data_IF_345915471641
#
_entry.id   IF_345915471641
#
_cell.length_a   1.000
_cell.length_b   1.000
_cell.length_c   1.000
_cell.angle_alpha   90.00
_cell.angle_beta   90.00
_cell.angle_gamma   90.00
#
_symmetry.space_group_name_H-M   'P 1'
#
loop_
_entity.id
_entity.type
_entity.pdbx_description
1 polymer ?
#
# COMPACT_ATOMS: atom_id res chain seq x y z
N UNK A 1 6.38 -14.00 -5.82
CA UNK A 1 6.29 -13.08 -5.05
C UNK A 1 7.67 -12.29 -4.37
N UNK A 2 7.86 -11.81 -4.59
CA UNK A 2 9.63 -10.96 -4.22
C UNK A 2 9.21 -10.01 -2.83
N UNK A 3 10.56 -10.02 -2.01
CA UNK A 3 10.34 -9.86 -0.47
C UNK A 3 9.89 -8.26 -1.03
N UNK A 4 10.18 -7.56 -1.68
CA UNK A 4 9.71 -5.74 -1.92
C UNK A 4 8.47 -6.17 -2.06
N UNK A 5 7.22 -7.08 -2.85
CA UNK A 5 6.41 -7.09 -2.96
C UNK A 5 5.81 -7.53 -1.71
N UNK A 6 6.37 -8.25 -1.15
CA UNK A 6 5.61 -8.68 0.29
C UNK A 6 5.34 -7.57 1.37
N UNK A 7 6.64 -6.84 1.42
CA UNK A 7 6.79 -6.03 2.26
C UNK A 7 5.49 -4.63 2.04
N UNK A 8 5.46 -4.39 0.60
CA UNK A 8 4.51 -3.43 -0.27
C UNK A 8 3.08 -4.25 0.50
N UNK A 9 2.60 -5.04 0.11
CA UNK A 9 1.28 -5.36 0.79
C UNK A 9 1.36 -5.70 1.80
N UNK A 10 2.21 -6.03 3.08
CA UNK A 10 2.19 -6.17 4.45
C UNK A 10 2.17 -4.24 4.45
N UNK A 11 2.55 -3.20 4.07
CA UNK A 11 2.66 -2.14 4.11
C UNK A 11 0.28 -1.52 4.01
N UNK A 12 0.29 -2.24 2.71
CA UNK A 12 -1.16 -1.95 2.59
C UNK A 12 -2.40 -2.51 3.46
N UNK A 13 -1.87 -3.90 3.70
CA UNK A 13 -2.35 -4.46 4.96
C UNK A 13 -2.58 -3.59 6.23
N UNK A 14 -1.35 -3.08 6.84
CA UNK A 14 -1.16 -2.23 8.20
C UNK A 14 -2.28 -1.14 8.26
N UNK A 15 -1.58 -0.41 7.04
CA UNK A 15 -2.73 1.33 5.88
C UNK A 15 -4.48 0.79 6.24
N UNK A 16 -4.78 -0.32 5.87
CA UNK A 16 -6.32 -0.80 5.60
C UNK A 16 -6.48 -0.80 7.07
N UNK A 17 -5.83 -1.83 7.96
CA UNK A 17 -6.62 -2.01 9.52
C UNK A 17 -6.07 -0.17 10.81
N UNK A 18 -5.33 0.26 10.64
CA UNK A 18 -5.14 1.31 11.13
C UNK A 18 -5.64 2.64 10.48
N UNK A 19 -5.76 2.87 9.51
CA UNK A 19 -5.82 4.12 8.85
C UNK A 19 -4.51 4.96 9.07
N UNK A 20 -3.07 4.29 9.17
CA UNK A 20 -2.02 5.16 9.41
C UNK A 20 -0.73 4.33 8.52
N UNK A 21 0.35 5.46 8.29
CA UNK A 21 1.15 5.12 7.61
C UNK A 21 2.21 4.68 8.16
N UNK A 22 2.88 3.44 8.17
CA UNK A 22 3.87 3.21 8.56
C UNK A 22 5.01 3.78 8.11
N UNK A 23 6.17 4.12 9.00
CA UNK A 23 7.39 4.42 8.75
C UNK A 23 8.42 3.77 7.83
N UNK A 24 8.48 2.58 8.51
CA UNK A 24 9.08 1.31 7.59
C UNK A 24 8.62 -0.18 7.90
N UNK A 25 9.01 -1.10 7.27
CA UNK A 25 8.29 -2.38 7.33
C UNK A 25 9.55 -3.25 7.33
N UNK A 26 10.22 -4.13 7.96
CA UNK A 26 10.88 -5.12 7.80
C UNK A 26 10.20 -6.39 7.37
N UNK A 27 11.18 -7.35 6.98
CA UNK A 27 11.08 -8.86 6.50
C UNK A 27 11.79 -9.36 7.30
N UNK A 28 10.99 -10.23 8.66
CA UNK A 28 11.75 -11.01 9.50
C UNK A 28 11.66 -12.42 8.88
N UNK A 29 10.98 -12.76 7.97
CA UNK A 29 10.88 -13.98 7.47
C UNK A 29 10.21 -14.19 6.10
N UNK A 30 11.29 -15.09 5.30
CA UNK A 30 10.61 -14.92 3.78
C UNK A 30 11.24 -15.85 3.35
N UNK A 31 10.13 -16.88 3.29
CA UNK A 31 10.71 -18.42 2.38
C UNK A 31 9.19 -19.05 1.75
N UNK A 32 9.83 -18.66 0.30
CA UNK A 32 9.36 -19.06 -0.94
C UNK A 32 9.02 -20.44 -0.77
N UNK A 33 9.31 -21.05 -0.79
CA UNK A 33 9.04 -22.67 -0.87
C UNK A 33 7.95 -22.92 -0.09
N UNK A 34 7.84 -22.15 1.46
CA UNK A 34 6.72 -22.66 2.21
C UNK A 34 5.64 -21.57 1.64
N UNK A 35 5.68 -20.86 0.39
CA UNK A 35 4.69 -19.45 0.47
C UNK A 35 4.59 -18.52 1.62
N UNK A 36 5.20 -18.20 2.85
CA UNK A 36 5.09 -17.37 3.66
C UNK A 36 6.27 -16.35 4.08
N UNK A 37 5.71 -15.21 4.24
CA UNK A 37 6.12 -13.84 4.26
C UNK A 37 5.41 -13.01 5.70
N UNK A 38 6.89 -12.97 6.58
CA UNK A 38 6.51 -12.35 7.65
C UNK A 38 7.15 -10.79 7.75
N UNK A 39 6.63 -9.63 7.89
CA UNK A 39 7.06 -8.97 8.45
C UNK A 39 6.13 -8.10 9.65
N UNK A 40 7.31 -7.47 9.73
CA UNK A 40 7.44 -6.34 11.36
C UNK A 40 7.16 -5.06 10.59
N UNK A 41 6.22 -4.07 11.76
CA UNK A 41 6.14 -2.66 11.70
C UNK A 41 6.08 -2.09 13.00
N UNK A 42 7.51 -1.87 12.70
CA UNK A 42 7.30 -1.12 14.73
C UNK A 42 6.65 0.47 14.19
N UNK A 43 6.11 0.93 15.57
CA UNK A 43 5.21 2.01 15.26
C UNK A 43 5.45 2.69 16.25
N UNK A 44 5.05 3.64 17.48
CA UNK A 44 5.32 4.87 18.15
C UNK A 44 3.47 4.77 18.34
N UNK A 45 3.23 4.08 19.74
CA UNK A 45 1.61 4.65 20.12
C UNK A 45 1.43 5.02 21.59
N UNK A 46 1.16 6.10 21.92
CA UNK A 46 1.21 7.19 23.04
C UNK A 46 2.37 7.45 23.12
N UNK A 47 3.49 7.16 22.81
CA UNK A 47 4.88 7.04 23.53
C UNK A 47 5.56 5.95 23.59
N UNK A 48 4.81 4.97 23.51
CA UNK A 48 5.23 3.19 23.51
C UNK A 48 5.48 2.49 22.67
N UNK A 49 6.56 2.09 22.37
CA UNK A 49 7.18 1.38 21.35
C UNK A 49 6.32 0.06 21.13
N UNK A 50 5.36 -0.31 19.93
CA UNK A 50 4.62 -1.23 19.04
C UNK A 50 4.77 -1.94 17.87
N UNK A 51 4.95 -3.38 17.83
CA UNK A 51 5.95 -3.89 16.62
C UNK A 51 4.35 -4.57 16.53
N UNK A 52 3.70 -4.38 15.05
CA UNK A 52 2.87 -5.20 14.18
C UNK A 52 3.49 -6.67 13.62
N UNK A 53 2.70 -7.48 13.38
CA UNK A 53 3.59 -8.58 12.66
C UNK A 53 2.38 -8.84 11.78
N UNK A 54 3.09 -8.73 10.34
CA UNK A 54 2.05 -8.57 9.12
C UNK A 54 2.37 -10.37 8.30
N UNK A 55 1.52 -11.54 8.18
CA UNK A 55 1.73 -12.54 7.76
C UNK A 55 1.09 -12.88 6.50
N UNK A 56 1.60 -12.99 5.68
CA UNK A 56 1.22 -13.05 4.34
C UNK A 56 1.43 -14.89 3.93
N UNK A 57 0.43 -15.76 3.56
CA UNK A 57 0.69 -17.03 3.40
C UNK A 57 -0.04 -17.45 2.27
N UNK A 58 0.85 -17.76 0.61
CA UNK A 58 0.26 -17.60 -0.46
C UNK A 58 -0.41 -19.50 -0.39
N UNK A 59 0.28 -20.09 -0.19
CA UNK A 59 -0.11 -21.60 -0.14
C UNK A 59 -2.21 -21.54 0.91
N UNK A 60 -1.63 -21.37 1.69
CA UNK A 60 -3.29 -20.97 2.68
C UNK A 60 -3.97 -19.71 1.89
N UNK A 61 -3.74 -19.10 1.04
CA UNK A 61 -4.73 -17.68 0.66
C UNK A 61 -5.04 -17.08 1.88
N UNK A 62 -3.84 -16.51 2.82
CA UNK A 62 -4.54 -16.09 4.26
C UNK A 62 -3.25 -14.61 4.19
N UNK A 63 -4.29 -13.56 4.91
CA UNK A 63 -2.71 -12.54 5.19
C UNK A 63 -3.69 -12.37 6.71
N UNK A 64 -2.93 -12.00 7.39
CA UNK A 64 -3.45 -11.58 8.70
C UNK A 64 -2.46 -10.66 9.52
N UNK A 65 -2.74 -9.74 10.60
CA UNK A 65 -2.16 -9.13 11.12
C UNK A 65 -2.16 -9.30 12.58
N UNK A 66 -1.06 -9.59 13.65
CA UNK A 66 -1.38 -9.56 14.80
C UNK A 66 -1.49 -8.29 15.88
N UNK A 67 -1.97 -8.49 16.80
CA UNK A 67 -2.89 -7.35 17.59
C UNK A 67 -3.87 -6.45 17.11
N UNK A 68 -4.28 -7.44 15.82
CA UNK A 68 -5.87 -6.97 14.94
C UNK A 68 -5.91 -8.35 14.78
N UNK A 69 -7.11 -8.45 15.55
CA UNK A 69 -8.14 -10.21 15.17
C UNK A 69 -8.65 -9.75 13.49
N UNK A 70 -7.71 -9.70 12.33
CA UNK A 70 -8.45 -9.96 11.44
C UNK A 70 -7.88 -10.68 10.20
N UNK A 71 -8.53 -11.74 9.78
CA UNK A 71 -7.96 -12.45 8.51
C UNK A 71 -8.59 -12.47 7.51
N UNK A 72 -8.11 -11.74 6.63
CA UNK A 72 -8.69 -11.52 5.17
C UNK A 72 -8.04 -12.48 3.94
N UNK A 73 -8.89 -12.82 3.22
CA UNK A 73 -8.38 -13.55 1.96
C UNK A 73 -6.79 -13.17 1.18
N UNK A 74 -6.15 -13.37 0.96
CA UNK A 74 -5.09 -12.62 0.61
C UNK A 74 -5.30 -12.27 -1.07
N UNK A 75 -6.03 -13.37 -1.83
CA UNK A 75 -6.26 -13.46 -3.57
C UNK A 75 -7.08 -11.86 -3.42
N UNK A 76 -8.69 -11.90 -2.17
CA UNK A 76 -9.33 -11.18 -2.22
C UNK A 76 -8.70 -9.56 -2.25
N UNK A 77 -7.91 -9.53 -1.15
CA UNK A 77 -6.93 -8.32 -0.74
C UNK A 77 -6.18 -7.47 -1.93
N UNK A 78 -5.58 -8.55 -2.41
CA UNK A 78 -4.54 -8.20 -4.03
C UNK A 78 -5.86 -7.70 -4.86
N UNK A 79 -7.22 -8.30 -5.06
CA UNK A 79 -7.89 -7.41 -5.75
C UNK A 79 -8.21 -6.14 -5.61
N UNK A 80 -7.88 -5.21 -4.38
CA UNK A 80 -7.53 -4.10 -4.19
C UNK A 80 -7.36 -3.00 -4.63
N UNK A 81 -6.41 -3.49 -5.63
CA UNK A 81 -5.51 -2.54 -6.58
C UNK A 81 -6.37 -2.04 -7.10
N UNK A 82 -6.20 -0.77 -7.67
CA UNK A 82 -7.19 0.61 -8.39
C UNK A 82 -5.74 1.46 -9.43
N UNK A 83 -6.59 1.40 -10.26
CA UNK A 83 -5.64 1.87 -11.61
C UNK A 83 -5.80 3.73 -11.14
N UNK A 84 -4.89 4.55 -11.68
CA UNK A 84 -5.02 5.77 -11.24
C UNK A 84 -6.78 6.78 -11.91
N UNK A 85 -6.12 6.32 -13.04
CA UNK A 85 -7.45 6.49 -14.35
C UNK A 85 -8.63 6.63 -13.62
N UNK A 86 -8.81 5.62 -12.30
CA UNK A 86 -10.63 5.13 -11.70
C UNK A 86 -10.45 5.99 -10.57
N UNK A 87 -9.70 6.83 -10.01
CA UNK A 87 -10.01 7.55 -8.85
C UNK A 87 -10.73 8.59 -9.52
N UNK A 88 -11.37 9.18 -8.28
CA UNK A 88 -12.28 10.28 -7.81
C UNK A 88 -11.23 11.52 -7.66
N UNK A 89 -11.27 12.80 -8.07
CA UNK A 89 -10.82 13.97 -7.03
C UNK A 89 -10.65 13.89 -5.88
N UNK A 90 -9.59 13.60 -5.08
CA UNK A 90 -9.35 13.87 -3.40
C UNK A 90 -9.18 12.70 -3.08
N UNK A 91 -8.98 11.89 -3.32
CA UNK A 91 -8.93 10.74 -3.05
C UNK A 91 -7.45 10.52 -3.74
N UNK A 92 -6.94 9.97 -1.79
CA UNK A 92 -5.50 9.52 -1.57
C UNK A 92 -5.29 8.25 -1.85
N UNK A 93 -3.67 7.65 -2.36
CA UNK A 93 -3.29 7.13 -2.81
C UNK A 93 -1.79 6.96 -2.35
N UNK A 94 -1.30 5.69 -2.68
CA UNK A 94 0.23 5.73 -2.58
C UNK A 94 0.63 4.99 -4.49
N UNK A 95 2.06 5.17 -4.40
CA UNK A 95 2.66 4.70 -5.59
C UNK A 95 3.46 3.68 -5.38
N UNK A 96 3.53 2.16 -5.86
CA UNK A 96 4.19 0.79 -5.44
C UNK A 96 5.67 1.31 -5.36
N UNK A 97 6.06 1.39 -4.21
CA UNK A 97 7.29 1.40 -3.05
C UNK A 97 8.09 2.97 -2.82
N UNK A 98 6.53 3.30 -2.91
CA UNK A 98 6.91 4.80 -2.40
C UNK A 98 5.86 5.11 -0.85
N UNK A 99 6.31 5.86 -0.06
CA UNK A 99 5.67 5.97 0.79
C UNK A 99 5.06 7.49 1.28
N UNK A 100 5.33 7.94 0.01
CA UNK A 100 4.61 9.46 -0.07
C UNK A 100 2.59 8.85 -0.38
N UNK A 101 2.49 10.14 0.47
CA UNK A 101 0.96 10.18 -0.18
C UNK A 101 0.57 10.41 -1.00
N UNK A 102 -0.32 10.86 -1.97
CA UNK A 102 -0.97 11.12 -3.24
C UNK A 102 -2.37 11.79 -2.87
N UNK A 103 -2.56 12.63 -2.98
CA UNK A 103 -4.59 12.73 -3.28
C UNK A 103 -4.32 13.55 -4.65
N UNK A 104 -5.56 12.54 -5.78
CA UNK A 104 -5.59 12.92 -7.40
C UNK A 104 -6.25 13.78 -7.20
N UNK A 105 -5.57 14.55 -8.54
CA UNK A 105 -6.54 15.87 -8.71
C UNK A 105 -7.06 16.09 -9.62
N UNK A 106 -7.03 14.99 -11.04
CA UNK A 106 -8.12 14.72 -11.82
C UNK A 106 -7.18 14.27 -13.57
N UNK A 107 -7.45 14.02 -14.54
CA UNK A 107 -7.33 14.25 -15.74
C UNK A 107 -7.00 15.33 -16.73
N UNK A 108 -6.40 15.31 -17.22
CA UNK A 108 -5.71 16.79 -18.48
C UNK A 108 -5.21 16.33 -19.62
N UNK A 109 -5.43 16.91 -20.48
CA UNK A 109 -5.60 16.21 -21.85
C UNK A 109 -4.98 17.47 -22.42
N UNK A 110 -3.84 17.52 -22.91
CA UNK A 110 -2.93 17.77 -23.51
C UNK A 110 -2.03 17.82 -24.86
N UNK A 111 -2.13 18.23 -26.24
CA UNK A 111 -2.06 18.02 -27.34
C UNK A 111 -2.76 16.22 -28.00
N UNK A 112 -3.57 16.30 -27.60
CA UNK A 112 -3.86 14.44 -27.72
C UNK A 112 -3.49 13.55 -26.54
N UNK A 113 -2.68 14.05 -25.61
CA UNK A 113 -2.24 13.06 -24.94
C UNK A 113 -2.69 13.43 -23.62
N UNK A 114 -3.42 12.02 -23.13
CA UNK A 114 -4.00 12.37 -21.76
C UNK A 114 -2.99 12.35 -20.56
N UNK A 115 -2.73 13.35 -19.51
CA UNK A 115 -2.09 12.58 -18.35
C UNK A 115 -2.77 12.71 -16.93
N UNK A 116 -2.74 12.21 -16.00
CA UNK A 116 -3.06 11.97 -14.67
C UNK A 116 -2.05 12.91 -13.65
N UNK A 117 -3.24 13.73 -13.14
CA UNK A 117 -2.31 14.88 -11.91
C UNK A 117 -2.97 14.70 -10.62
N UNK A 118 -1.72 14.60 -9.87
CA UNK A 118 -1.73 14.13 -8.62
C UNK A 118 -0.74 15.56 -7.70
N UNK A 119 -1.20 15.47 -6.34
CA UNK A 119 -0.93 16.50 -5.42
C UNK A 119 0.01 15.35 -4.16
N UNK A 120 0.84 15.91 -4.10
CA UNK A 120 1.87 15.51 -2.84
C UNK A 120 1.20 15.87 -1.66
N UNK A 121 0.94 15.37 -1.00
CA UNK A 121 0.10 15.50 0.41
C UNK A 121 0.59 16.36 1.58
N UNK A 122 1.77 16.26 1.53
CA UNK A 122 3.28 16.88 2.27
C UNK A 122 3.68 17.89 1.81
N UNK A 123 3.17 18.51 0.47
CA UNK A 123 4.14 19.75 0.03
C UNK A 123 3.26 20.09 -0.97
N UNK A 124 1.91 19.70 -1.46
CA UNK A 124 1.35 20.43 -2.10
C UNK A 124 1.83 20.05 -3.69
N UNK A 125 3.03 19.40 -4.57
CA UNK A 125 3.77 19.46 -5.43
C UNK A 125 2.86 19.22 -6.22
N UNK A 126 2.22 19.71 -7.47
CA UNK A 126 1.72 19.05 -8.73
C UNK A 126 2.54 18.03 -9.46
N UNK A 127 1.79 16.73 -9.66
CA UNK A 127 2.69 15.94 -10.37
C UNK A 127 1.94 15.57 -11.49
N UNK A 128 2.58 15.09 -12.89
CA UNK A 128 1.97 14.71 -13.48
C UNK A 128 2.04 12.99 -14.24
N UNK A 129 1.71 12.40 -14.55
CA UNK A 129 2.24 11.06 -15.16
C UNK A 129 1.43 10.88 -16.33
N UNK A 130 1.58 10.33 -17.88
CA UNK A 130 1.07 9.97 -18.97
C UNK A 130 0.75 8.32 -18.69
N UNK A 131 1.04 7.81 -17.77
CA UNK A 131 0.78 6.29 -17.92
C UNK A 131 -0.41 5.57 -16.70
N UNK A 132 -1.27 5.39 -17.04
CA UNK A 132 -2.35 4.94 -16.29
C UNK A 132 -1.77 3.02 -15.47
N UNK A 133 -0.97 3.82 -14.39
CA UNK A 133 0.01 2.86 -13.62
C UNK A 133 -1.87 2.47 -12.11
N UNK A 134 -1.07 1.11 -11.87
CA UNK A 134 -1.54 0.77 -10.49
C UNK A 134 -1.39 1.37 -9.43
N UNK A 135 -2.09 1.80 -8.68
CA UNK A 135 -1.99 2.57 -7.59
C UNK A 135 -2.47 2.20 -6.06
N UNK A 136 -2.34 2.09 -4.53
CA UNK A 136 -2.48 1.58 -3.56
C UNK A 136 -3.27 2.97 -2.93
N UNK A 137 -4.55 2.64 -2.91
CA UNK A 137 -6.18 3.72 -2.60
C UNK A 137 -5.59 3.23 -0.82
N UNK A 138 -6.11 4.49 -0.48
CA UNK A 138 -5.79 4.41 0.96
C UNK A 138 -7.07 5.01 1.63
#
# INVERSE_FOLDING_TARGET
MTRKQAAEIARRYYTFNTGEMPNEVHISIYNMEDGIAKCTIPTTHRGDEVIYEVELNTIANTITMKRVENESSLADFLRTETRLSTLNKGDKFRLEGDCVVYSYFGKGERFGNIKYGFLRVDNNQLCWLSDDVNVYPL
#
